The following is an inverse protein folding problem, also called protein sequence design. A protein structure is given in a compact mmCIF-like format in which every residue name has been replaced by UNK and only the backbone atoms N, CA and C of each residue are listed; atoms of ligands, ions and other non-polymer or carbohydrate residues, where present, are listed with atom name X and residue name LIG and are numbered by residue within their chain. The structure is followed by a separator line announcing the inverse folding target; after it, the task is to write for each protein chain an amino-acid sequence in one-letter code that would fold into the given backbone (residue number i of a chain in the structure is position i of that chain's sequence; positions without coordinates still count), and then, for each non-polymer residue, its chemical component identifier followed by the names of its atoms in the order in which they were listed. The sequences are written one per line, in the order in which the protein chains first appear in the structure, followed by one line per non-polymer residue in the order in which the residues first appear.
data_IF_952383501713
#
_entry.id   IF_952383501713
#
_cell.length_a   1.000
_cell.length_b   1.000
_cell.length_c   1.000
_cell.angle_alpha   90.00
_cell.angle_beta   90.00
_cell.angle_gamma   90.00
#
_symmetry.space_group_name_H-M   'P 1'
#
loop_
_entity.id
_entity.type
_entity.pdbx_description
1 polymer ?
#
# COMPACT_ATOMS: atom_id res chain seq x y z
N UNK A 1 10.28 -14.54 14.90
CA UNK A 1 10.62 -12.75 14.88
C UNK A 1 9.81 -11.95 14.84
N UNK A 2 9.14 -11.26 15.90
CA UNK A 2 8.23 -9.95 15.98
C UNK A 2 8.83 -9.11 14.95
N UNK A 3 8.52 -8.70 14.06
CA UNK A 3 8.49 -7.55 13.19
C UNK A 3 7.84 -6.84 14.05
N UNK A 4 9.25 -5.85 14.42
CA UNK A 4 9.05 -4.23 14.58
C UNK A 4 8.25 -3.58 13.63
N UNK A 5 7.30 -3.44 14.01
CA UNK A 5 5.89 -3.10 13.02
C UNK A 5 6.20 -1.73 12.87
N UNK A 6 6.00 -0.95 14.33
CA UNK A 6 5.76 0.92 14.22
C UNK A 6 7.70 1.26 13.90
N UNK A 7 8.46 0.52 14.02
CA UNK A 7 9.64 0.74 13.40
C UNK A 7 9.80 0.49 11.84
N UNK A 8 9.19 0.19 11.06
CA UNK A 8 9.12 -0.46 9.92
C UNK A 8 8.18 1.17 9.26
N UNK A 9 7.45 1.21 9.82
CA UNK A 9 6.42 2.29 9.30
C UNK A 9 7.01 3.88 9.90
N UNK A 10 7.77 3.87 10.99
CA UNK A 10 9.05 4.93 11.31
C UNK A 10 9.81 5.34 10.18
N UNK A 11 10.45 4.31 9.85
CA UNK A 11 11.64 4.26 8.38
C UNK A 11 11.05 4.56 7.41
N UNK A 12 9.46 4.04 6.94
CA UNK A 12 8.99 4.19 5.91
C UNK A 12 8.85 6.23 5.39
N UNK A 13 8.23 6.74 6.73
CA UNK A 13 7.96 7.46 6.59
C UNK A 13 9.27 8.90 6.53
N UNK A 14 9.96 8.52 7.60
CA UNK A 14 11.57 9.14 7.66
C UNK A 14 11.88 9.02 6.12
N UNK A 15 12.05 7.59 5.09
CA UNK A 15 12.48 7.55 3.99
C UNK A 15 12.35 8.28 2.98
N UNK A 16 10.75 8.45 3.08
CA UNK A 16 10.08 8.88 1.87
C UNK A 16 9.49 10.30 2.47
N UNK A 17 9.81 10.59 3.58
CA UNK A 17 9.62 12.21 4.09
C UNK A 17 8.10 12.40 4.23
N UNK A 18 6.95 11.66 4.38
CA UNK A 18 5.40 11.81 4.05
C UNK A 18 4.79 10.31 4.64
N UNK A 19 4.01 11.20 5.25
CA UNK A 19 2.90 9.82 5.81
C UNK A 19 1.89 9.03 5.02
N UNK A 20 1.73 10.31 4.11
CA UNK A 20 0.66 9.24 3.16
C UNK A 20 1.25 8.44 2.48
N UNK A 21 0.25 7.05 2.12
CA UNK A 21 0.17 6.03 2.14
C UNK A 21 0.99 6.22 0.34
N UNK A 22 -0.37 7.01 -0.54
CA UNK A 22 -0.09 6.96 -2.05
C UNK A 22 1.17 7.46 -2.20
N UNK A 23 2.12 8.26 -1.80
CA UNK A 23 3.28 9.10 -1.78
C UNK A 23 4.03 8.45 -1.51
N UNK A 24 4.06 7.24 -0.69
CA UNK A 24 5.27 6.30 -0.01
C UNK A 24 5.07 5.55 -1.38
N UNK A 25 4.17 4.97 -2.05
CA UNK A 25 3.69 3.93 -3.02
C UNK A 25 4.56 4.06 -3.72
N UNK A 26 4.33 5.60 -4.97
CA UNK A 26 4.26 6.36 -5.80
C UNK A 26 6.28 6.37 -5.46
N UNK A 27 6.82 7.41 -4.91
CA UNK A 27 8.35 7.20 -4.63
C UNK A 27 8.91 5.66 -4.21
N UNK A 28 8.26 4.73 -4.20
CA UNK A 28 8.85 3.28 -3.96
C UNK A 28 8.39 2.84 -5.66
N UNK A 29 8.27 3.17 -6.14
CA UNK A 29 8.41 2.80 -7.54
C UNK A 29 6.83 2.10 -7.70
N UNK A 30 5.96 2.02 -7.04
CA UNK A 30 5.22 0.91 -6.91
C UNK A 30 3.56 1.76 -7.94
N UNK A 31 3.24 0.96 -8.54
CA UNK A 31 2.07 1.82 -9.37
C UNK A 31 0.45 1.69 -8.97
N UNK A 32 -0.25 2.26 -8.34
CA UNK A 32 -1.59 1.81 -7.73
C UNK A 32 -2.56 2.18 -9.06
N UNK A 33 -3.34 0.74 -9.04
CA UNK A 33 -4.28 1.09 -10.16
C UNK A 33 -5.85 0.24 -9.46
N UNK A 34 -6.85 1.42 -9.77
CA UNK A 34 -8.32 1.24 -9.46
C UNK A 34 -9.03 0.61 -10.57
N UNK A 35 -9.72 -0.43 -9.95
CA UNK A 35 -10.87 -1.10 -11.29
C UNK A 35 -11.44 -1.62 -10.11
N UNK A 36 -12.33 -2.05 -10.91
CA UNK A 36 -13.36 -2.89 -10.49
C UNK A 36 -13.24 -4.52 -10.11
N UNK A 37 -12.61 -5.57 -8.80
CA UNK A 37 -12.17 -6.69 -8.93
C UNK A 37 -13.02 -7.41 -8.17
N UNK A 38 -14.66 -6.98 -8.41
CA UNK A 38 -15.50 -8.09 -8.16
C UNK A 38 -15.22 -8.05 -6.59
N UNK A 39 -15.48 -9.08 -6.01
CA UNK A 39 -15.29 -9.09 -4.15
C UNK A 39 -13.82 -9.09 -3.75
N UNK A 40 -12.57 -8.98 -4.48
CA UNK A 40 -11.34 -9.22 -3.96
C UNK A 40 -10.91 -7.95 -3.90
N UNK A 41 -10.78 -7.15 -2.73
CA UNK A 41 -10.77 -5.90 -2.05
C UNK A 41 -9.64 -5.13 -2.54
N UNK A 42 -8.18 -5.97 -2.73
CA UNK A 42 -7.06 -5.55 -3.26
C UNK A 42 -5.90 -6.79 -3.61
N UNK A 43 -4.79 -6.63 -3.98
CA UNK A 43 -3.70 -7.58 -4.14
C UNK A 43 -2.13 -6.58 -4.73
N UNK A 44 -1.25 -6.95 -4.01
CA UNK A 44 -0.10 -6.99 -4.71
C UNK A 44 0.36 -7.95 -5.68
N UNK A 45 0.82 -7.22 -6.76
CA UNK A 45 1.57 -8.10 -7.72
C UNK A 45 3.01 -7.30 -8.16
N UNK A 46 4.13 -8.69 -8.07
CA UNK A 46 5.62 -8.15 -7.82
C UNK A 46 5.79 -8.87 -9.20
N UNK A 47 6.35 -8.37 -10.66
CA UNK A 47 6.78 -9.09 -11.81
C UNK A 47 8.06 -8.12 -12.23
N UNK A 48 9.27 -8.98 -12.66
CA UNK A 48 9.67 -8.54 -13.77
C UNK A 48 10.88 -6.90 -13.51
N UNK A 49 10.72 -6.51 -11.66
CA UNK A 49 10.86 -5.27 -11.33
C UNK A 49 10.01 -4.41 -11.41
N UNK A 50 8.92 -4.38 -11.96
CA UNK A 50 7.51 -3.67 -11.79
C UNK A 50 7.07 -4.01 -10.61
N UNK A 51 6.43 -3.70 -9.71
CA UNK A 51 5.96 -3.63 -8.36
C UNK A 51 4.21 -2.78 -8.67
N UNK A 52 2.97 -3.95 -8.31
CA UNK A 52 1.48 -3.38 -8.72
C UNK A 52 0.31 -3.44 -8.09
N UNK A 53 -0.20 -2.83 -6.82
CA UNK A 53 -1.46 -2.81 -6.30
C UNK A 53 -2.41 -2.39 -7.25
N UNK A 54 -3.19 -3.35 -7.27
CA UNK A 54 -4.61 -3.23 -7.72
C UNK A 54 -5.57 -3.24 -6.09
N UNK A 55 -6.72 -2.13 -6.41
CA UNK A 55 -7.53 -1.59 -5.74
C UNK A 55 -8.94 -1.60 -6.18
N UNK A 56 -9.52 -2.09 -5.34
CA UNK A 56 -11.14 -2.17 -5.82
C UNK A 56 -11.53 -1.13 -5.48
N UNK A 57 -11.72 -0.32 -7.13
CA UNK A 57 -12.69 0.98 -6.86
C UNK A 57 -13.75 1.06 -6.64
N UNK A 58 -14.59 0.46 -5.94
CA UNK A 58 -16.08 0.05 -4.96
C UNK A 58 -15.92 0.59 -3.31
N UNK A 59 -14.76 0.42 -3.03
CA UNK A 59 -13.87 0.65 -1.54
C UNK A 59 -14.30 2.30 -1.35
N UNK A 60 -14.54 2.82 -0.21
CA UNK A 60 -14.38 3.95 0.21
C UNK A 60 -12.83 4.39 0.41
N UNK A 61 -12.24 5.92 0.46
CA UNK A 61 -11.40 6.10 0.65
C UNK A 61 -10.46 5.44 2.11
N UNK A 62 -11.69 5.54 3.27
CA UNK A 62 -10.66 5.04 4.39
C UNK A 62 -10.55 3.61 4.12
N UNK A 63 -11.45 2.73 3.58
CA UNK A 63 -11.23 1.37 3.24
C UNK A 63 -10.19 1.62 2.11
N UNK A 64 -9.52 2.53 1.28
CA UNK A 64 -8.47 2.58 0.35
C UNK A 64 -7.26 2.74 1.11
N UNK A 65 -7.06 3.09 2.11
CA UNK A 65 -6.36 3.80 2.97
C UNK A 65 -5.97 2.38 3.94
N UNK A 66 -7.43 1.67 4.45
CA UNK A 66 -7.05 0.68 5.38
C UNK A 66 -6.03 -0.47 4.51
N UNK A 67 -6.40 -0.95 2.73
CA UNK A 67 -5.91 -2.31 2.35
C UNK A 67 -4.65 -1.49 1.86
N UNK A 68 -4.12 -0.32 1.61
CA UNK A 68 -2.60 0.04 1.43
C UNK A 68 -1.74 0.05 2.57
N UNK A 69 -2.33 0.35 3.66
CA UNK A 69 -1.57 -0.35 4.91
C UNK A 69 -1.06 -1.33 4.87
N UNK A 70 -2.41 -2.44 4.61
CA UNK A 70 -2.76 -3.58 4.85
C UNK A 70 -1.14 -3.86 3.99
N UNK A 71 -1.10 -3.90 3.08
CA UNK A 71 -0.32 -3.85 1.64
C UNK A 71 1.19 -3.38 2.04
N UNK A 72 1.20 -2.34 2.76
CA UNK A 72 2.71 -1.95 2.63
C UNK A 72 3.48 -3.01 4.51
N UNK A 73 2.31 -3.91 4.90
CA UNK A 73 2.67 -4.29 6.18
C UNK A 73 2.96 -2.41 7.14
N UNK A 74 1.40 -2.46 6.93
CA UNK A 74 1.29 -0.86 7.84
C UNK A 74 0.02 -1.17 9.27
N UNK A 75 -0.39 -0.20 9.78
CA UNK A 75 -1.21 -0.89 10.89
C UNK A 75 -2.77 -0.36 10.50
N UNK A 76 -3.98 -0.45 11.43
CA UNK A 76 -5.37 0.15 11.01
C UNK A 76 -5.05 0.53 12.45
#
# INVERSE_FOLDING_TARGET
MKKNFVLRVKNLIEKYRTKNPFEIYERAGVEIIFQYLGKIKGFHVRNAGVSLIMINSKLSELMIIIVLLHELDMPY
#
